data_IF_947141538691
#
_entry.id   IF_947141538691
#
_cell.length_a   1.000
_cell.length_b   1.000
_cell.length_c   1.000
_cell.angle_alpha   90.00
_cell.angle_beta   90.00
_cell.angle_gamma   90.00
#
_symmetry.space_group_name_H-M   'P 1'
#
loop_
_entity.id
_entity.type
_entity.pdbx_description
1 polymer ?
#
# COMPACT_ATOMS: atom_id res chain seq x y z
N UNK A 1 92.63 5.73 23.84
CA UNK A 1 91.73 5.26 22.17
C UNK A 1 91.07 4.31 22.83
N UNK A 2 89.34 4.20 22.49
CA UNK A 2 88.42 3.06 22.39
C UNK A 2 88.55 2.32 23.40
N UNK A 3 87.44 1.86 24.19
CA UNK A 3 86.24 1.31 23.75
C UNK A 3 85.39 1.47 25.32
N UNK A 4 83.64 1.95 24.74
CA UNK A 4 82.82 2.36 25.69
C UNK A 4 82.03 1.19 25.69
N UNK A 5 81.48 0.52 26.29
CA UNK A 5 80.91 -0.75 26.26
C UNK A 5 79.31 -0.57 27.27
N UNK A 6 78.18 0.19 26.86
CA UNK A 6 77.02 0.25 27.29
C UNK A 6 75.85 -0.39 27.21
N UNK A 7 75.33 -1.13 28.26
CA UNK A 7 74.86 -2.38 28.37
C UNK A 7 73.26 -1.62 29.22
N UNK A 8 72.51 -2.20 27.55
CA UNK A 8 71.11 -1.73 27.47
C UNK A 8 70.09 -2.10 27.52
N UNK A 9 69.73 -2.62 29.12
CA UNK A 9 68.64 -3.40 29.51
C UNK A 9 67.01 -2.95 29.43
N UNK A 10 66.91 -4.00 28.13
CA UNK A 10 65.23 -3.65 27.31
C UNK A 10 64.50 -4.49 28.47
N UNK A 11 63.68 -3.39 28.81
CA UNK A 11 62.45 -3.80 30.04
C UNK A 11 61.69 -4.24 29.17
N UNK A 12 60.56 -5.16 28.92
CA UNK A 12 59.60 -6.31 28.18
C UNK A 12 58.34 -5.24 28.89
N UNK A 13 57.51 -4.77 28.23
CA UNK A 13 56.45 -4.12 29.17
C UNK A 13 55.26 -4.99 28.31
N UNK A 14 54.67 -6.17 28.71
CA UNK A 14 53.47 -7.04 28.58
C UNK A 14 52.64 -6.28 28.85
N UNK A 15 52.06 -5.03 27.50
CA UNK A 15 51.20 -4.88 27.14
C UNK A 15 49.99 -5.66 27.27
N UNK A 16 48.93 -6.30 28.32
CA UNK A 16 47.96 -6.50 28.14
C UNK A 16 47.08 -5.65 27.06
N UNK A 17 46.97 -6.26 25.84
CA UNK A 17 45.80 -5.82 25.00
C UNK A 17 44.51 -6.46 25.40
N UNK A 18 43.56 -6.23 26.42
CA UNK A 18 42.35 -6.48 26.55
C UNK A 18 41.83 -6.29 25.21
N UNK A 19 41.19 -7.17 24.89
CA UNK A 19 40.54 -7.74 23.16
C UNK A 19 38.67 -7.32 23.70
N UNK A 20 38.69 -5.38 23.05
CA UNK A 20 36.77 -5.24 23.28
C UNK A 20 36.47 -6.10 22.79
N UNK A 21 35.31 -7.20 23.36
CA UNK A 21 34.20 -7.87 22.88
C UNK A 21 33.37 -7.31 22.32
N UNK A 22 33.60 -7.56 20.72
CA UNK A 22 32.52 -7.27 20.07
C UNK A 22 31.19 -6.84 20.79
N UNK A 23 30.30 -5.85 20.50
CA UNK A 23 28.68 -6.22 21.32
C UNK A 23 28.16 -7.46 20.54
N UNK A 24 27.69 -8.44 21.19
CA UNK A 24 27.07 -8.98 20.76
C UNK A 24 25.58 -8.52 20.22
N UNK A 25 25.47 -8.93 19.19
CA UNK A 25 24.02 -8.49 19.03
C UNK A 25 22.99 -9.15 18.93
N UNK A 26 22.05 -8.94 20.46
CA UNK A 26 21.46 -9.74 20.47
C UNK A 26 20.01 -10.28 19.76
N UNK A 27 20.13 -11.81 19.65
CA UNK A 27 19.15 -12.42 18.79
C UNK A 27 18.05 -11.54 18.68
N UNK A 28 16.69 -11.49 17.45
CA UNK A 28 16.08 -10.98 17.19
C UNK A 28 14.51 -11.66 18.13
N UNK A 29 14.20 -11.36 19.36
CA UNK A 29 12.87 -11.70 19.88
C UNK A 29 11.63 -11.30 20.18
N UNK A 30 10.78 -12.13 19.89
CA UNK A 30 9.39 -11.49 20.31
C UNK A 30 8.63 -10.97 21.65
N UNK A 31 8.35 -9.41 21.77
CA UNK A 31 7.54 -9.18 22.68
C UNK A 31 6.43 -8.95 22.61
N UNK A 32 5.14 -9.79 23.27
CA UNK A 32 4.25 -9.66 23.53
C UNK A 32 3.66 -8.66 24.14
N UNK A 33 2.13 -8.23 23.49
CA UNK A 33 1.54 -7.14 24.20
C UNK A 33 0.34 -7.98 24.28
N UNK A 34 -0.44 -7.51 25.47
CA UNK A 34 -1.77 -8.42 25.99
C UNK A 34 -2.31 -7.64 26.90
N UNK A 35 -3.74 -7.20 27.26
CA UNK A 35 -4.34 -6.43 27.43
C UNK A 35 -4.64 -6.82 29.29
N UNK A 36 -4.65 -8.04 28.88
CA UNK A 36 -5.17 -9.01 30.76
C UNK A 36 -4.01 -8.93 31.58
N UNK A 37 -2.28 -8.13 30.80
CA UNK A 37 -1.16 -8.21 31.56
C UNK A 37 -0.58 -9.82 31.66
N UNK A 38 -0.83 -10.69 30.65
CA UNK A 38 -0.20 -12.09 30.27
C UNK A 38 0.96 -12.02 28.91
N UNK A 39 1.50 -10.78 28.35
CA UNK A 39 2.48 -10.37 27.79
C UNK A 39 3.83 -9.70 28.72
N UNK A 40 4.48 -9.11 28.06
CA UNK A 40 5.86 -8.40 28.16
C UNK A 40 5.07 -6.76 28.34
N UNK A 41 4.12 -6.47 28.07
CA UNK A 41 3.25 -5.43 27.69
C UNK A 41 2.09 -5.47 27.83
N UNK A 42 1.48 -4.43 28.77
CA UNK A 42 0.02 -3.72 28.10
C UNK A 42 -0.37 -2.87 27.21
N UNK A 43 0.92 -1.82 26.91
CA UNK A 43 0.90 -0.95 25.63
C UNK A 43 1.70 -1.45 24.31
N UNK A 44 1.29 -1.12 23.47
CA UNK A 44 1.95 -1.39 22.16
C UNK A 44 2.86 -0.12 22.39
N UNK A 45 3.19 1.09 22.80
CA UNK A 45 3.85 1.95 22.40
C UNK A 45 5.20 1.57 23.40
N UNK A 46 4.69 1.14 24.39
CA UNK A 46 5.97 0.82 25.18
C UNK A 46 6.40 -0.87 24.62
N UNK A 47 6.06 -1.41 24.15
CA UNK A 47 6.38 -2.75 23.33
C UNK A 47 7.19 -2.15 22.76
N UNK A 48 7.02 -1.34 21.19
CA UNK A 48 7.69 -0.97 20.60
C UNK A 48 8.47 0.32 20.69
N UNK A 49 8.65 1.15 21.42
CA UNK A 49 10.08 1.85 22.41
C UNK A 49 10.70 0.85 22.64
N UNK A 50 10.79 -0.13 23.64
CA UNK A 50 11.49 -1.39 23.46
C UNK A 50 12.29 -2.23 22.89
N UNK A 51 11.10 -2.27 21.85
CA UNK A 51 12.10 -3.46 20.38
C UNK A 51 13.38 -2.86 19.75
N UNK A 52 14.32 -3.60 19.77
CA UNK A 52 15.53 -3.53 19.27
C UNK A 52 15.50 -4.28 17.68
N UNK A 53 16.76 -3.84 16.98
CA UNK A 53 16.24 -3.81 15.61
C UNK A 53 16.13 -5.67 15.48
N UNK A 54 15.75 -5.79 14.65
CA UNK A 54 15.18 -7.43 14.18
C UNK A 54 14.04 -7.66 15.04
N UNK A 55 13.59 -7.19 15.97
CA UNK A 55 12.58 -7.63 17.16
C UNK A 55 11.09 -7.17 16.44
N UNK A 56 10.16 -8.51 16.80
CA UNK A 56 8.93 -8.41 16.40
C UNK A 56 7.87 -7.99 17.50
N UNK A 57 7.47 -7.39 17.59
CA UNK A 57 6.00 -6.48 18.92
C UNK A 57 4.84 -7.63 18.32
N UNK A 58 3.93 -8.34 18.99
CA UNK A 58 3.17 -9.43 18.84
C UNK A 58 1.96 -9.18 19.33
N UNK A 59 0.58 -8.69 18.89
CA UNK A 59 -0.48 -8.31 19.62
C UNK A 59 -1.52 -9.47 19.68
N UNK A 60 -1.57 -9.64 20.87
CA UNK A 60 -2.49 -10.66 21.41
C UNK A 60 -3.98 -10.16 21.23
N UNK A 61 -5.11 -11.23 20.99
CA UNK A 61 -6.51 -10.72 20.26
C UNK A 61 -6.89 -9.67 21.60
N UNK A 62 -7.37 -8.27 21.26
CA UNK A 62 -8.02 -7.17 22.24
C UNK A 62 -8.34 -6.31 21.28
N UNK A 63 -8.84 -5.26 21.91
CA UNK A 63 -8.81 -3.74 21.39
C UNK A 63 -8.35 -2.83 22.07
N UNK A 64 -7.67 -2.08 21.36
CA UNK A 64 -5.98 -1.53 21.83
C UNK A 64 -6.66 0.09 21.21
N UNK A 65 -6.84 1.35 22.61
CA UNK A 65 -6.64 2.45 22.25
C UNK A 65 -5.43 3.25 22.09
N UNK A 66 -6.02 3.75 21.32
CA UNK A 66 -4.32 4.53 20.50
C UNK A 66 -3.91 5.90 20.43
N UNK A 67 -2.29 5.59 20.54
CA UNK A 67 -1.36 6.56 20.29
C UNK A 67 -0.41 6.20 19.74
N UNK A 68 -0.40 5.21 18.78
CA UNK A 68 1.00 4.31 18.01
C UNK A 68 1.51 5.33 16.75
N UNK A 69 2.78 5.45 17.79
CA UNK A 69 4.37 6.08 16.71
C UNK A 69 5.08 5.30 16.31
N UNK A 70 5.33 4.60 15.41
CA UNK A 70 6.79 4.17 15.49
C UNK A 70 7.92 4.70 14.49
N UNK A 71 8.56 5.37 15.26
CA UNK A 71 9.62 6.69 14.60
C UNK A 71 10.78 6.05 15.08
N UNK A 72 11.85 6.28 14.22
CA UNK A 72 13.48 6.42 14.64
C UNK A 72 13.77 4.44 15.01
N UNK A 73 13.02 3.49 14.05
CA UNK A 73 13.05 2.48 14.33
C UNK A 73 13.68 1.65 13.34
N UNK A 74 14.69 0.58 13.33
CA UNK A 74 14.90 -0.37 11.43
C UNK A 74 14.62 -1.45 11.81
N UNK A 75 13.83 -2.28 11.08
CA UNK A 75 13.95 -3.64 10.70
C UNK A 75 12.93 -4.17 12.10
N UNK A 76 11.70 -3.66 12.21
CA UNK A 76 10.90 -4.38 13.13
C UNK A 76 9.98 -4.90 12.19
N UNK A 77 8.92 -5.58 13.28
CA UNK A 77 7.66 -6.02 12.80
C UNK A 77 6.62 -5.86 13.83
N UNK A 78 5.21 -5.24 13.89
CA UNK A 78 4.16 -5.53 14.94
C UNK A 78 3.51 -6.43 13.81
N UNK A 79 2.89 -7.50 14.59
CA UNK A 79 1.89 -8.50 13.93
C UNK A 79 0.67 -8.34 14.76
N UNK A 80 -0.15 -8.37 14.55
CA UNK A 80 -1.37 -8.96 14.87
C UNK A 80 -1.69 -10.33 15.03
N UNK A 81 -2.71 -11.12 16.32
CA UNK A 81 -3.47 -12.14 15.78
C UNK A 81 -3.98 -12.58 14.68
N UNK A 82 -4.24 -12.05 14.30
CA UNK A 82 -5.43 -11.89 13.04
C UNK A 82 -6.00 -10.31 12.99
N UNK A 83 -6.70 -10.06 11.46
CA UNK A 83 -7.43 -9.06 11.49
C UNK A 83 -9.24 -8.68 12.28
N UNK A 84 -9.81 -10.08 12.72
CA UNK A 84 -10.89 -9.97 13.07
C UNK A 84 -10.73 -10.05 15.03
N UNK A 85 -9.19 -10.07 15.02
CA UNK A 85 -8.94 -10.56 16.61
C UNK A 85 -8.32 -9.68 17.18
N UNK A 86 -7.48 -8.43 16.54
CA UNK A 86 -6.64 -7.16 17.19
C UNK A 86 -7.26 -5.93 16.27
N UNK A 87 -7.75 -4.88 17.30
CA UNK A 87 -8.17 -3.91 16.58
C UNK A 87 -7.78 -2.92 17.27
N UNK A 88 -7.18 -1.43 16.64
CA UNK A 88 -6.21 -0.60 16.75
C UNK A 88 -7.59 0.69 16.70
N UNK A 89 -7.65 0.92 18.18
CA UNK A 89 -8.84 2.25 18.22
C UNK A 89 -8.87 3.57 18.18
N UNK A 90 -9.08 4.28 16.71
CA UNK A 90 -8.79 5.69 16.96
C UNK A 90 -9.32 6.09 18.35
N UNK A 91 -8.97 7.35 18.77
CA UNK A 91 -9.85 8.58 19.96
C UNK A 91 -10.44 9.95 19.30
N UNK A 92 -11.34 10.32 19.59
CA UNK A 92 -12.01 11.53 19.30
C UNK A 92 -11.29 12.78 19.59
N UNK A 93 -10.12 12.21 20.94
CA UNK A 93 -9.45 13.51 20.98
C UNK A 93 -7.90 13.64 20.03
N UNK A 94 -7.39 12.53 18.98
CA UNK A 94 -6.53 12.38 18.30
C UNK A 94 -6.70 12.75 16.96
N UNK A 95 -5.85 12.82 15.82
CA UNK A 95 -5.95 12.48 14.76
C UNK A 95 -5.08 11.27 14.90
N UNK A 96 -5.39 10.39 13.40
CA UNK A 96 -4.21 8.89 13.27
C UNK A 96 -4.34 8.30 14.57
N UNK A 97 -4.65 6.50 14.41
CA UNK A 97 -4.75 5.68 14.65
C UNK A 97 -2.97 4.67 14.70
N UNK A 98 -2.56 4.96 13.86
CA UNK A 98 -1.17 4.72 13.41
C UNK A 98 -0.18 5.52 12.67
N UNK A 99 1.08 5.44 12.97
CA UNK A 99 1.96 6.91 12.41
C UNK A 99 3.08 5.86 12.31
N UNK A 100 3.67 5.84 11.18
CA UNK A 100 5.04 5.24 10.74
C UNK A 100 5.77 6.38 10.20
N UNK A 101 6.53 6.94 11.14
CA UNK A 101 7.87 7.39 10.94
C UNK A 101 6.84 8.97 11.46
N UNK A 102 7.58 10.39 11.97
CA UNK A 102 7.04 11.16 12.57
C UNK A 102 8.46 11.83 11.74
N UNK A 103 7.52 13.63 11.69
CA UNK A 103 9.05 14.56 10.54
C UNK A 103 9.85 14.73 11.64
N UNK A 104 10.85 14.81 11.58
CA UNK A 104 11.45 15.15 10.85
C UNK A 104 12.18 13.16 10.43
N UNK A 105 11.90 12.80 11.64
CA UNK A 105 12.50 11.08 11.89
C UNK A 105 11.25 9.90 10.69
N UNK A 106 11.56 9.43 9.78
CA UNK A 106 11.64 8.05 9.50
C UNK A 106 12.08 6.91 10.43
N UNK A 107 11.45 5.71 9.52
CA UNK A 107 11.35 4.62 10.80
C UNK A 107 11.88 3.70 8.77
N UNK A 108 12.64 2.77 8.94
CA UNK A 108 13.04 1.56 8.11
C UNK A 108 13.10 0.40 8.16
N UNK A 109 12.55 -0.53 7.01
CA UNK A 109 12.35 -1.59 6.90
C UNK A 109 11.03 -2.34 7.75
N UNK A 110 9.96 -1.11 8.09
CA UNK A 110 8.81 -1.75 9.13
C UNK A 110 7.77 -2.78 8.38
N UNK A 111 7.63 -3.74 9.14
CA UNK A 111 6.57 -4.51 8.66
C UNK A 111 5.11 -4.44 9.73
N UNK A 112 4.26 -4.27 9.04
CA UNK A 112 2.51 -4.42 10.19
C UNK A 112 2.14 -5.49 8.96
N UNK A 113 1.11 -6.48 9.89
CA UNK A 113 0.29 -7.45 9.59
C UNK A 113 -0.83 -8.06 10.45
N UNK A 114 -1.83 -8.27 9.83
CA UNK A 114 -2.44 -9.10 10.99
C UNK A 114 -3.44 -8.14 11.91
N UNK A 115 -4.00 -7.49 11.54
CA UNK A 115 -4.83 -6.75 12.48
C UNK A 115 -4.95 -5.76 11.57
N UNK A 116 -6.47 -4.88 12.50
CA UNK A 116 -7.36 -4.08 11.53
C UNK A 116 -7.26 -2.25 12.57
N UNK A 117 -6.98 -1.23 11.99
CA UNK A 117 -6.72 0.14 12.00
C UNK A 117 -8.23 0.61 11.93
N UNK A 118 -9.08 1.34 12.77
CA UNK A 118 -10.19 1.74 12.92
C UNK A 118 -10.29 3.16 13.38
N UNK A 119 -10.18 4.33 12.23
CA UNK A 119 -10.31 5.43 12.72
C UNK A 119 -11.68 6.14 12.20
N UNK A 120 -12.86 5.49 12.22
CA UNK A 120 -14.34 5.80 11.63
C UNK A 120 -14.31 6.14 10.46
N UNK A 121 -13.85 6.30 9.62
CA UNK A 121 -13.36 7.49 8.31
C UNK A 121 -12.67 8.74 8.15
N UNK A 122 -11.76 8.56 9.47
CA UNK A 122 -10.66 10.02 9.42
C UNK A 122 -9.56 8.96 8.95
N UNK A 123 -8.50 9.57 9.28
CA UNK A 123 -7.18 8.99 9.28
C UNK A 123 -6.56 8.32 10.00
N UNK A 124 -6.61 6.94 9.19
CA UNK A 124 -6.08 5.51 10.44
C UNK A 124 -4.83 5.60 10.15
N UNK A 125 -4.06 5.53 8.98
CA UNK A 125 -2.77 5.37 9.03
C UNK A 125 -1.83 6.09 8.46
N UNK A 126 -0.83 6.80 8.59
CA UNK A 126 0.20 8.14 8.01
C UNK A 126 1.47 7.21 8.31
N UNK A 127 2.27 7.42 6.83
CA UNK A 127 3.54 7.06 6.71
C UNK A 127 4.41 8.01 6.50
N UNK A 128 5.37 8.61 7.16
CA UNK A 128 6.07 9.68 6.65
C UNK A 128 7.68 9.56 6.46
N UNK A 129 7.98 10.19 5.60
CA UNK A 129 9.73 10.49 5.62
C UNK A 129 10.65 8.65 5.69
N UNK A 130 9.14 7.65 5.45
CA UNK A 130 9.44 6.35 5.38
C UNK A 130 10.42 5.88 4.90
N UNK A 131 10.94 4.78 4.87
CA UNK A 131 11.85 3.50 3.89
C UNK A 131 11.50 2.43 3.69
N UNK A 132 11.16 1.12 2.89
CA UNK A 132 10.82 -0.32 3.07
C UNK A 132 9.76 -0.69 4.10
N UNK A 133 8.77 0.15 3.93
CA UNK A 133 7.64 -0.22 4.50
C UNK A 133 6.70 -0.75 4.03
N UNK A 134 6.43 -2.28 4.97
CA UNK A 134 5.38 -3.22 4.16
C UNK A 134 4.52 -3.55 4.90
N UNK A 135 3.25 -3.45 4.87
CA UNK A 135 1.74 -3.42 5.09
C UNK A 135 1.10 -4.61 4.38
N UNK A 136 0.64 -5.64 5.18
CA UNK A 136 0.48 -6.94 4.66
C UNK A 136 -1.11 -7.57 5.45
N UNK A 137 -2.19 -7.76 4.77
CA UNK A 137 -3.66 -8.47 5.62
C UNK A 137 -3.26 -7.49 6.62
N UNK A 138 -4.29 -5.98 5.94
CA UNK A 138 -4.26 -5.23 7.16
C UNK A 138 -6.03 -5.34 6.63
N UNK A 139 -7.15 -4.47 7.86
CA UNK A 139 -8.05 -4.26 7.45
C UNK A 139 -7.95 -2.48 8.04
N UNK A 140 -7.87 -2.00 7.14
CA UNK A 140 -7.88 -0.49 7.39
C UNK A 140 -9.30 0.47 7.15
N UNK A 141 -9.87 0.89 8.17
CA UNK A 141 -10.92 1.48 8.02
C UNK A 141 -10.78 3.15 8.59
N UNK A 142 -10.71 3.99 7.14
CA UNK A 142 -10.36 5.50 7.30
C UNK A 142 -8.79 5.46 6.21
N UNK A 143 -8.63 6.60 6.12
CA UNK A 143 -7.75 6.71 4.66
C UNK A 143 -6.53 6.22 5.27
N UNK A 144 -5.61 5.69 4.28
CA UNK A 144 -3.93 5.50 4.31
C UNK A 144 -3.47 6.68 3.96
N UNK A 145 -2.60 7.60 4.40
CA UNK A 145 -1.86 8.20 3.84
C UNK A 145 -0.02 8.23 3.53
N UNK A 146 0.56 8.28 2.64
CA UNK A 146 1.63 8.18 2.64
C UNK A 146 2.28 9.34 2.51
N UNK A 147 3.57 10.16 2.86
CA UNK A 147 3.50 11.10 2.18
C UNK A 147 5.52 11.28 2.40
N UNK A 148 6.64 11.65 1.33
CA UNK A 148 7.93 11.30 1.47
C UNK A 148 8.34 9.91 1.65
N UNK A 149 7.53 9.10 1.09
CA UNK A 149 7.80 7.88 1.42
C UNK A 149 8.49 7.29 0.00
N UNK A 150 9.50 6.10 0.57
CA UNK A 150 9.84 5.62 -0.72
C UNK A 150 10.05 3.61 -0.49
N UNK A 151 9.71 2.96 -1.29
CA UNK A 151 9.68 1.35 -0.92
C UNK A 151 8.77 1.11 -0.32
N UNK A 152 7.66 1.73 -0.54
CA UNK A 152 6.34 1.10 0.27
C UNK A 152 5.69 0.17 -0.22
N UNK A 153 5.30 -0.92 0.28
CA UNK A 153 4.70 -2.35 -0.32
C UNK A 153 3.13 -2.07 0.67
N UNK A 154 2.18 -2.53 -0.03
CA UNK A 154 0.85 -2.64 0.27
C UNK A 154 0.19 -3.83 -0.35
N UNK A 155 -0.40 -4.81 0.38
CA UNK A 155 -0.74 -5.48 0.05
C UNK A 155 -1.90 -6.78 0.93
N UNK A 156 -2.56 -7.49 -0.08
CA UNK A 156 -3.53 -8.56 0.61
C UNK A 156 -4.52 -7.11 1.80
N UNK A 157 -4.53 -6.19 1.51
CA UNK A 157 -5.13 -5.29 2.63
C UNK A 157 -6.46 -4.98 1.91
N UNK A 158 -7.81 -4.81 2.54
CA UNK A 158 -8.95 -4.25 2.85
C UNK A 158 -8.76 -3.05 3.24
N UNK A 159 -8.85 -1.73 2.54
CA UNK A 159 -8.96 -0.37 3.06
C UNK A 159 -10.31 0.57 2.37
N UNK A 160 -11.05 1.09 3.58
CA UNK A 160 -12.04 1.89 3.00
C UNK A 160 -12.78 2.10 3.96
N UNK A 161 -13.92 3.14 3.46
CA UNK A 161 -15.10 3.86 4.74
C UNK A 161 -14.34 5.31 4.88
N UNK A 162 -13.15 5.78 4.30
CA UNK A 162 -13.15 6.76 4.23
C UNK A 162 -13.99 8.32 4.29
N UNK A 163 -14.22 9.01 4.67
CA UNK A 163 -15.07 10.25 3.99
C UNK A 163 -13.99 11.25 3.17
N UNK A 164 -12.76 10.88 2.63
CA UNK A 164 -12.50 11.44 1.33
C UNK A 164 -11.11 10.22 0.44
N UNK A 165 -10.16 10.18 1.09
CA UNK A 165 -9.45 9.37 -0.19
C UNK A 165 -9.23 7.55 0.75
N UNK A 166 -9.37 6.79 -0.13
CA UNK A 166 -8.82 5.24 0.70
C UNK A 166 -7.35 5.58 1.16
N UNK A 167 -6.89 5.48 -0.32
CA UNK A 167 -5.39 5.82 -0.16
C UNK A 167 -4.75 7.23 -0.46
N UNK A 168 -3.72 7.51 -0.05
CA UNK A 168 -3.18 9.13 -1.01
C UNK A 168 -1.47 8.93 -0.70
N UNK A 169 -0.91 9.52 -2.12
CA UNK A 169 0.23 9.46 -1.80
C UNK A 169 0.70 10.87 -1.97
N UNK A 170 1.89 11.71 -1.26
CA UNK A 170 2.85 12.67 -1.79
C UNK A 170 3.65 12.63 -1.99
N UNK A 171 4.78 12.94 -2.82
CA UNK A 171 6.21 12.92 -3.30
C UNK A 171 6.55 11.55 -2.96
N UNK A 172 6.17 10.48 -3.12
CA UNK A 172 6.19 8.48 -2.64
C UNK A 172 6.65 7.84 -3.82
N UNK A 173 7.40 7.10 -3.36
CA UNK A 173 7.18 5.64 -4.03
C UNK A 173 6.41 4.16 -3.67
N UNK A 174 5.73 3.70 -4.03
CA UNK A 174 4.79 2.28 -3.56
C UNK A 174 4.47 1.88 -3.94
N UNK A 175 4.32 0.68 -4.23
CA UNK A 175 3.31 -0.77 -4.64
C UNK A 175 2.36 -0.98 -3.73
N UNK A 176 0.93 -1.39 -4.70
CA UNK A 176 -0.18 -1.88 -3.95
C UNK A 176 -0.32 -3.08 -4.62
N UNK A 177 -0.74 -4.34 -4.02
CA UNK A 177 -0.92 -5.47 -4.91
C UNK A 177 -2.37 -6.39 -4.26
N UNK A 178 -3.29 -6.42 -4.39
CA UNK A 178 -4.16 -7.54 -3.97
C UNK A 178 -4.51 -6.71 -3.26
N UNK A 179 -4.88 -5.52 -3.36
CA UNK A 179 -5.91 -4.84 -2.06
C UNK A 179 -7.22 -4.30 -2.58
N UNK A 180 -7.99 -4.79 -1.58
CA UNK A 180 -9.73 -4.35 -2.02
C UNK A 180 -9.55 -2.93 -1.46
N UNK A 181 -9.93 -1.88 -1.85
CA UNK A 181 -10.32 -0.54 -1.86
C UNK A 181 -11.81 -0.01 -2.43
N UNK A 182 -12.58 0.08 -1.03
CA UNK A 182 -13.53 0.28 -0.99
C UNK A 182 -14.03 1.60 -0.25
N UNK A 183 -15.65 2.26 -0.78
CA UNK A 183 -16.43 2.81 0.12
C UNK A 183 -15.66 4.02 0.48
N UNK A 184 -15.54 5.34 -0.55
CA UNK A 184 -14.81 6.41 -0.06
C UNK A 184 -15.01 7.45 -1.33
N UNK A 185 -14.92 8.47 -0.92
CA UNK A 185 -14.92 9.95 -2.04
C UNK A 185 -13.64 9.50 -3.13
N UNK A 186 -12.87 9.28 -3.35
CA UNK A 186 -11.80 8.77 -3.86
C UNK A 186 -11.13 7.45 -3.63
N UNK A 187 -10.62 6.66 -4.63
CA UNK A 187 -10.39 5.52 -4.21
C UNK A 187 -8.88 5.77 -3.37
N UNK A 188 -7.97 5.75 -5.02
CA UNK A 188 -6.53 6.46 -4.81
C UNK A 188 -6.10 7.13 -5.33
N UNK A 189 -5.63 8.13 -4.64
CA UNK A 189 -4.84 9.36 -5.31
C UNK A 189 -3.11 9.69 -5.51
N UNK A 190 -2.86 9.83 -6.36
CA UNK A 190 -0.91 9.63 -6.50
C UNK A 190 -1.01 11.17 -6.98
N UNK A 191 -0.10 12.20 -6.09
CA UNK A 191 0.12 13.34 -5.86
C UNK A 191 1.48 13.55 -6.42
N UNK A 192 1.65 15.00 -6.67
CA UNK A 192 3.15 15.42 -6.29
C UNK A 192 4.27 14.92 -7.40
N UNK A 193 5.34 14.44 -6.95
CA UNK A 193 6.05 13.42 -8.11
C UNK A 193 6.38 12.23 -7.65
N UNK A 194 4.84 11.71 -6.83
CA UNK A 194 4.99 10.38 -6.95
C UNK A 194 4.81 9.27 -7.59
N UNK A 195 5.56 8.05 -7.58
CA UNK A 195 5.98 6.91 -8.31
C UNK A 195 4.96 5.83 -8.13
N UNK A 196 4.23 5.21 -8.59
CA UNK A 196 3.25 4.07 -7.71
C UNK A 196 2.71 3.59 -8.76
N UNK A 197 2.58 2.05 -8.36
CA UNK A 197 2.05 0.83 -8.96
C UNK A 197 1.26 0.09 -8.26
N UNK A 198 -0.11 0.42 -9.40
CA UNK A 198 -1.23 -0.52 -8.80
C UNK A 198 -0.97 -1.91 -9.80
N UNK A 199 -1.22 -3.10 -8.86
CA UNK A 199 -1.54 -4.57 -9.60
C UNK A 199 -2.51 -5.33 -9.08
N UNK A 200 -3.10 -5.48 -9.81
CA UNK A 200 -4.17 -6.87 -9.32
C UNK A 200 -5.23 -6.34 -8.35
N UNK A 201 -5.39 -4.95 -8.01
CA UNK A 201 -6.09 -4.43 -7.10
C UNK A 201 -7.77 -4.60 -7.51
N UNK A 202 -8.62 -4.47 -6.46
CA UNK A 202 -10.13 -4.16 -6.53
C UNK A 202 -10.48 -2.95 -6.32
N UNK A 203 -10.87 -1.83 -7.30
CA UNK A 203 -11.00 -0.42 -6.18
C UNK A 203 -12.96 -0.56 -6.53
N UNK A 204 -13.86 0.05 -5.57
CA UNK A 204 -14.96 0.02 -5.64
C UNK A 204 -15.68 0.94 -4.68
N UNK A 205 -17.05 1.48 -5.65
CA UNK A 205 -18.22 2.09 -4.69
C UNK A 205 -17.03 3.45 -3.76
N UNK A 206 -16.39 4.41 -4.86
CA UNK A 206 -15.62 5.65 -4.61
C UNK A 206 -16.81 6.46 -5.39
N UNK A 207 -17.03 7.60 -4.64
CA UNK A 207 -18.01 8.52 -5.22
C UNK A 207 -18.02 9.05 -6.31
N UNK A 208 -16.48 9.17 -6.90
CA UNK A 208 -15.73 10.06 -7.84
C UNK A 208 -14.99 9.04 -8.04
N UNK A 209 -13.57 9.25 -8.68
CA UNK A 209 -12.23 8.47 -9.35
C UNK A 209 -12.03 6.96 -8.56
N UNK A 210 -11.97 6.03 -8.95
CA UNK A 210 -11.29 5.19 -8.01
C UNK A 210 -9.37 5.53 -8.40
N UNK A 211 -9.09 6.29 -8.94
CA UNK A 211 -8.25 6.30 -9.25
C UNK A 211 -7.45 7.69 -9.98
N UNK A 212 -7.09 8.35 -9.00
CA UNK A 212 -6.70 9.99 -9.48
C UNK A 212 -5.21 10.25 -9.45
N UNK A 213 -4.64 10.33 -10.57
CA UNK A 213 -3.09 10.39 -10.72
C UNK A 213 -2.87 12.50 -11.23
N UNK A 214 -2.42 13.15 -10.31
CA UNK A 214 -2.30 14.62 -10.85
C UNK A 214 -0.37 15.06 -10.99
N UNK A 215 -0.36 16.39 -10.56
CA UNK A 215 0.96 17.21 -10.92
C UNK A 215 2.02 16.91 -12.09
N UNK A 216 2.57 15.90 -11.12
CA UNK A 216 3.56 15.12 -12.13
C UNK A 216 3.91 13.78 -11.98
N UNK A 217 3.08 12.96 -11.19
CA UNK A 217 3.39 12.10 -10.44
C UNK A 217 2.91 11.23 -11.81
N UNK A 218 3.95 9.82 -10.79
CA UNK A 218 4.02 8.40 -12.43
C UNK A 218 2.55 7.53 -11.59
N UNK A 219 1.83 7.00 -12.55
CA UNK A 219 1.16 5.71 -12.12
C UNK A 219 1.54 4.36 -13.18
N UNK A 220 1.72 3.36 -12.74
CA UNK A 220 1.67 2.07 -13.36
C UNK A 220 -0.13 1.48 -12.88
N UNK A 221 -0.74 1.36 -13.72
CA UNK A 221 -2.08 0.41 -13.66
C UNK A 221 -2.19 -0.76 -14.40
N UNK A 222 -2.24 -2.22 -13.72
CA UNK A 222 -1.73 -3.12 -14.24
C UNK A 222 -2.93 -4.03 -13.46
N UNK A 223 -3.60 -4.39 -14.59
CA UNK A 223 -4.56 -5.92 -14.33
C UNK A 223 -5.60 -5.62 -12.67
N UNK A 224 -5.88 -4.30 -12.31
CA UNK A 224 -6.58 -3.60 -11.70
C UNK A 224 -8.32 -3.67 -12.24
N UNK A 225 -9.08 -4.40 -11.26
CA UNK A 225 -10.81 -3.90 -11.24
C UNK A 225 -11.38 -2.82 -10.72
N UNK A 226 -11.35 -2.05 -11.58
CA UNK A 226 -12.22 -0.50 -11.56
C UNK A 226 -13.55 -0.20 -11.33
N UNK A 227 -13.85 -0.49 -11.01
CA UNK A 227 -15.58 -0.88 -11.15
C UNK A 227 -16.75 -0.22 -9.81
N UNK A 228 -17.99 0.36 -10.15
CA UNK A 228 -18.92 0.95 -9.32
C UNK A 228 -18.36 2.25 -9.01
N UNK A 229 -17.46 2.82 -9.99
CA UNK A 229 -17.14 4.23 -8.91
C UNK A 229 -17.74 5.63 -9.95
N UNK A 230 -17.50 6.63 -9.52
CA UNK A 230 -17.82 7.90 -10.31
C UNK A 230 -16.72 7.43 -11.84
N UNK A 231 -15.90 7.56 -11.31
CA UNK A 231 -14.65 6.91 -12.94
C UNK A 231 -13.83 6.10 -12.38
N UNK A 232 -13.40 5.62 -13.35
CA UNK A 232 -12.35 4.33 -13.25
C UNK A 232 -11.21 5.30 -13.07
N UNK A 233 -10.23 5.83 -13.78
CA UNK A 233 -9.07 6.83 -13.87
C UNK A 233 -9.05 8.46 -14.12
N UNK A 234 -8.54 8.91 -13.30
CA UNK A 234 -8.29 10.30 -13.82
C UNK A 234 -6.54 10.51 -14.31
N UNK A 235 -6.35 11.16 -15.41
CA UNK A 235 -4.96 11.22 -15.52
C UNK A 235 -5.11 13.03 -16.10
N UNK A 236 -4.25 13.59 -14.63
CA UNK A 236 -4.36 15.24 -14.51
C UNK A 236 -2.96 15.93 -14.72
N UNK A 237 -2.99 16.78 -14.58
CA UNK A 237 -2.04 17.56 -14.26
C UNK A 237 -0.61 17.48 -15.52
N UNK A 238 0.44 17.32 -15.06
CA UNK A 238 1.29 16.95 -16.03
C UNK A 238 1.85 15.41 -15.82
N UNK A 239 1.00 14.44 -15.42
CA UNK A 239 1.18 13.06 -14.96
C UNK A 239 1.49 12.45 -15.62
N UNK A 240 2.36 11.07 -15.63
CA UNK A 240 2.69 10.29 -16.59
C UNK A 240 3.04 8.73 -16.51
N UNK A 241 1.58 8.18 -17.28
CA UNK A 241 1.11 7.09 -16.76
C UNK A 241 0.89 5.85 -17.63
N UNK A 242 1.29 4.67 -17.17
CA UNK A 242 0.72 3.04 -18.32
C UNK A 242 -0.26 2.44 -17.93
N UNK A 243 -1.68 2.20 -18.56
CA UNK A 243 -3.07 1.39 -17.94
C UNK A 243 -2.63 0.29 -18.46
N UNK A 244 -2.50 -0.86 -18.40
CA UNK A 244 -2.43 -2.11 -18.84
C UNK A 244 -3.48 -3.18 -18.26
N UNK A 245 -4.31 -4.32 -19.12
CA UNK A 245 -4.90 -5.47 -18.55
C UNK A 245 -6.04 -5.07 -17.69
N UNK A 246 -6.09 -3.47 -17.85
CA UNK A 246 -7.15 -3.10 -16.34
C UNK A 246 -8.78 -3.56 -17.22
N UNK A 247 -9.55 -3.76 -15.70
CA UNK A 247 -11.19 -4.05 -16.37
C UNK A 247 -11.84 -2.38 -15.39
N UNK A 248 -12.43 -1.72 -16.12
CA UNK A 248 -13.00 -0.65 -16.16
C UNK A 248 -14.50 -0.55 -16.69
N UNK A 249 -15.05 -0.70 -15.48
CA UNK A 249 -16.38 -0.62 -15.77
C UNK A 249 -17.60 -0.46 -14.66
N UNK A 250 -18.92 -0.52 -15.19
CA UNK A 250 -19.99 -0.24 -14.49
C UNK A 250 -19.44 1.17 -13.20
N UNK A 251 -18.82 2.11 -13.91
CA UNK A 251 -18.50 3.86 -13.58
C UNK A 251 -19.36 4.29 -14.86
N UNK A 252 -19.74 5.98 -14.93
CA UNK A 252 -20.00 6.76 -15.36
C UNK A 252 -18.79 6.85 -16.43
N UNK A 253 -17.83 7.47 -16.09
CA UNK A 253 -16.60 7.41 -17.17
C UNK A 253 -15.48 6.12 -16.69
N UNK A 254 -14.95 6.09 -18.12
CA UNK A 254 -13.91 4.98 -17.63
C UNK A 254 -12.40 5.51 -17.53
N UNK A 255 -11.69 6.27 -18.54
CA UNK A 255 -10.15 7.07 -18.39
C UNK A 255 -10.57 8.50 -18.67
N UNK A 256 -10.41 9.22 -17.81
CA UNK A 256 -10.97 10.75 -18.29
C UNK A 256 -8.94 10.96 -18.07
N UNK A 257 -8.75 12.27 -19.70
CA UNK A 257 -7.46 12.53 -19.47
C UNK A 257 -7.26 14.11 -19.94
N UNK A 258 -6.90 15.05 -19.38
CA UNK A 258 -6.13 16.06 -18.71
C UNK A 258 -5.27 15.73 -20.78
N UNK A 259 -5.27 17.37 -21.14
CA UNK A 259 -4.69 17.67 -22.86
C UNK A 259 -3.34 17.75 -21.76
N UNK A 260 -2.75 18.25 -20.64
CA UNK A 260 -1.07 18.09 -19.84
C UNK A 260 -0.76 16.51 -19.60
N UNK A 261 -1.78 16.08 -19.67
CA UNK A 261 -1.20 14.86 -18.76
C UNK A 261 -0.63 13.35 -20.28
N UNK A 262 -0.47 12.27 -19.96
CA UNK A 262 0.57 11.67 -21.11
C UNK A 262 0.02 10.05 -20.26
N UNK A 263 -1.05 9.28 -21.01
CA UNK A 263 -1.20 8.12 -20.73
C UNK A 263 -1.44 7.07 -21.78
N UNK A 264 -0.43 5.56 -21.61
CA UNK A 264 -0.01 4.67 -22.43
C UNK A 264 -1.24 4.26 -22.35
N UNK A 265 -2.08 3.82 -22.87
CA UNK A 265 -3.07 2.45 -22.63
C UNK A 265 -2.83 0.73 -23.69
N UNK A 266 -3.24 -0.23 -22.84
CA UNK A 266 -3.63 -1.53 -24.02
C UNK A 266 -3.85 -2.67 -23.10
N UNK A 267 -4.77 -2.73 -23.83
CA UNK A 267 -5.65 -4.11 -23.38
C UNK A 267 -6.58 -4.00 -22.40
N UNK A 268 -6.91 -3.03 -22.13
CA UNK A 268 -7.87 -2.78 -20.81
C UNK A 268 -9.35 -3.12 -21.22
N UNK A 269 -10.15 -3.31 -20.64
CA UNK A 269 -11.51 -3.86 -20.84
C UNK A 269 -12.25 -2.75 -20.55
N UNK A 270 -12.83 -1.91 -21.17
CA UNK A 270 -13.84 -0.60 -20.95
C UNK A 270 -15.75 -1.56 -21.12
N UNK A 271 -16.45 -0.54 -20.02
CA UNK A 271 -17.75 -0.91 -19.79
C UNK A 271 -18.44 0.06 -19.18
N UNK A 272 -18.44 1.36 -19.37
CA UNK A 272 -18.80 2.45 -18.58
C UNK A 272 -20.24 3.09 -19.28
N UNK A 273 -21.04 3.90 -18.40
CA UNK A 273 -22.18 4.21 -18.70
C UNK A 273 -22.50 5.52 -19.53
N UNK A 274 -21.48 6.37 -19.67
CA UNK A 274 -21.64 7.50 -20.10
C UNK A 274 -20.55 7.47 -21.54
N UNK A 275 -19.01 7.32 -20.88
CA UNK A 275 -18.03 7.48 -22.12
C UNK A 275 -16.82 6.40 -21.23
N UNK A 276 -16.37 5.42 -22.31
CA UNK A 276 -14.96 4.61 -22.00
C UNK A 276 -13.97 5.98 -22.01
N UNK A 277 -13.69 6.93 -22.63
CA UNK A 277 -13.28 7.75 -22.67
C UNK A 277 -13.63 9.24 -22.79
N UNK A 278 -12.83 10.12 -22.00
CA UNK A 278 -12.78 11.80 -21.67
C UNK A 278 -11.93 12.46 -21.75
N UNK A 279 -11.95 13.75 -22.29
CA UNK A 279 -10.98 14.63 -21.93
C UNK A 279 -11.32 15.41 -21.30
N UNK A 280 -10.63 15.64 -20.17
CA UNK A 280 -10.67 16.62 -18.91
C UNK A 280 -10.71 18.39 -19.61
N UNK A 281 -11.76 19.04 -18.94
CA UNK A 281 -12.28 19.97 -19.49
C UNK A 281 -13.54 20.88 -18.69
N UNK A 282 -13.75 21.71 -19.00
CA UNK A 282 -15.28 22.74 -18.55
C UNK A 282 -16.09 22.74 -19.50
N UNK A 283 -16.98 21.88 -19.27
CA UNK A 283 -17.37 20.67 -19.18
C UNK A 283 -16.47 19.65 -19.99
N UNK A 284 -16.12 18.65 -19.49
CA UNK A 284 -15.11 17.21 -20.23
C UNK A 284 -16.38 17.11 -20.95
N UNK A 285 -15.05 16.37 -21.79
CA UNK A 285 -15.89 16.10 -23.25
C UNK A 285 -15.89 14.61 -23.81
N UNK A 286 -16.73 13.86 -24.41
CA UNK A 286 -16.24 12.43 -24.83
C UNK A 286 -14.56 12.82 -26.31
N UNK A 287 -14.12 11.57 -26.05
CA UNK A 287 -12.95 11.57 -26.40
C UNK A 287 -12.10 10.30 -27.10
N UNK A 288 -13.42 9.43 -28.04
CA UNK A 288 -13.49 7.96 -28.25
C UNK A 288 -11.77 7.67 -29.60
N UNK A 289 -11.15 9.25 -29.76
CA UNK A 289 -9.95 8.93 -30.30
C UNK A 289 -8.45 8.73 -29.83
N UNK A 290 -9.16 8.71 -27.86
CA UNK A 290 -7.84 8.16 -27.45
C UNK A 290 -8.11 6.69 -27.22
N UNK A 291 -8.66 5.90 -27.65
CA UNK A 291 -8.80 4.63 -27.14
C UNK A 291 -7.98 3.82 -28.35
N UNK A 292 -7.86 2.52 -27.87
CA UNK A 292 -6.02 1.91 -28.38
C UNK A 292 -7.04 0.54 -29.12
N UNK A 293 -6.32 0.18 -30.53
CA UNK A 293 -7.02 -0.77 -30.62
C UNK A 293 -7.13 -2.66 -30.04
N UNK A 294 -5.93 -2.23 -29.04
CA UNK A 294 -6.20 -3.74 -28.16
C UNK A 294 -7.01 -3.15 -27.37
N UNK A 295 -7.79 -2.15 -26.59
CA UNK A 295 -8.50 -1.51 -25.39
C UNK A 295 -9.97 -2.72 -26.34
N UNK A 296 -10.39 -3.24 -25.32
CA UNK A 296 -11.67 -4.10 -25.77
C UNK A 296 -13.14 -3.34 -25.12
N UNK A 297 -14.03 -3.10 -26.04
CA UNK A 297 -15.27 -2.41 -25.03
C UNK A 297 -16.47 -3.20 -25.31
N UNK A 298 -16.72 -3.52 -23.74
CA UNK A 298 -18.20 -4.31 -24.07
C UNK A 298 -18.02 -5.21 -22.68
N UNK A 299 -19.64 -5.83 -21.99
CA UNK A 299 -19.52 -6.49 -21.19
C UNK A 299 -18.16 -7.47 -20.24
N UNK A 300 -17.65 -7.17 -19.35
CA UNK A 300 -16.83 -8.23 -18.41
C UNK A 300 -17.20 -9.56 -18.61
N UNK A 301 -18.32 -9.45 -18.29
CA UNK A 301 -18.91 -10.86 -18.07
C UNK A 301 -18.47 -11.32 -16.58
N UNK A 302 -18.80 -10.59 -15.52
CA UNK A 302 -18.43 -11.12 -14.49
C UNK A 302 -19.06 -12.03 -13.93
N UNK A 303 -18.95 -12.55 -12.79
CA UNK A 303 -19.61 -13.63 -12.23
C UNK A 303 -20.92 -13.37 -11.72
N UNK A 304 -21.09 -12.40 -10.63
CA UNK A 304 -22.03 -11.71 -10.33
C UNK A 304 -21.44 -10.17 -9.87
N UNK A 305 -21.45 -9.69 -10.83
CA UNK A 305 -21.56 -8.16 -10.10
C UNK A 305 -22.24 -7.05 -9.19
N UNK A 306 -23.52 -7.62 -9.33
CA UNK A 306 -24.47 -7.43 -7.85
C UNK A 306 -24.05 -7.60 -6.64
N UNK A 307 -23.29 -8.83 -6.29
CA UNK A 307 -22.46 -9.23 -5.07
C UNK A 307 -21.38 -8.72 -4.89
N UNK A 308 -20.85 -8.14 -5.48
CA UNK A 308 -19.45 -7.85 -5.64
C UNK A 308 -18.48 -8.79 -5.93
N UNK A 309 -18.80 -9.97 -6.54
CA UNK A 309 -17.97 -10.67 -7.61
C UNK A 309 -17.34 -10.67 -8.75
N UNK A 310 -16.32 -9.91 -8.69
CA UNK A 310 -15.99 -9.28 -9.72
C UNK A 310 -14.99 -10.31 -10.54
N UNK A 311 -14.86 -11.49 -10.03
CA UNK A 311 -14.12 -12.70 -11.25
C UNK A 311 -14.82 -12.86 -12.60
N UNK A 312 -14.21 -13.02 -13.34
CA UNK A 312 -14.68 -13.22 -14.64
C UNK A 312 -14.67 -14.69 -15.39
N UNK A 313 -16.15 -15.03 -15.86
CA UNK A 313 -16.62 -15.89 -15.75
C UNK A 313 -15.52 -17.11 -16.52
N UNK A 314 -15.67 -18.09 -17.34
CA UNK A 314 -14.90 -19.01 -18.37
C UNK A 314 -15.56 -18.71 -19.79
N UNK A 315 -16.12 -17.85 -20.12
CA UNK A 315 -16.77 -17.11 -21.39
C UNK A 315 -16.35 -16.16 -21.53
N UNK A 316 -16.09 -15.28 -20.85
CA UNK A 316 -15.73 -13.61 -21.06
C UNK A 316 -14.44 -13.80 -22.11
N UNK A 317 -14.97 -12.97 -22.95
CA UNK A 317 -13.91 -12.46 -23.81
C UNK A 317 -12.53 -11.52 -23.25
N UNK A 318 -12.48 -11.47 -21.96
CA UNK A 318 -11.28 -10.66 -21.43
C UNK A 318 -10.24 -11.63 -20.91
N UNK A 319 -10.14 -12.95 -21.48
CA UNK A 319 -9.63 -14.27 -21.28
C UNK A 319 -8.34 -14.09 -22.26
N UNK A 320 -6.91 -14.67 -22.08
CA UNK A 320 -5.99 -14.33 -23.16
C UNK A 320 -5.94 -13.16 -24.25
N UNK A 321 -5.92 -11.84 -23.74
CA UNK A 321 -5.31 -10.50 -24.98
C UNK A 321 -3.92 -10.29 -24.42
N UNK A 322 -3.44 -10.41 -25.65
CA UNK A 322 -2.00 -9.83 -26.06
C UNK A 322 -1.36 -10.95 -25.23
N UNK A 323 -0.57 -10.84 -24.31
CA UNK A 323 0.46 -11.35 -23.39
C UNK A 323 -0.02 -11.61 -21.78
N UNK A 324 -1.41 -11.36 -21.44
CA UNK A 324 -2.33 -11.24 -20.33
C UNK A 324 -2.75 -12.63 -20.56
N UNK A 325 -2.87 -13.17 -19.66
CA UNK A 325 -4.07 -14.78 -19.20
C UNK A 325 -4.95 -13.71 -19.00
N UNK A 326 -5.01 -13.05 -18.04
CA UNK A 326 -6.61 -12.32 -18.28
C UNK A 326 -6.37 -10.82 -17.50
N UNK A 327 -7.67 -10.03 -18.04
CA UNK A 327 -7.54 -9.35 -17.57
C UNK A 327 -8.36 -8.78 -16.28
N UNK A 328 -7.94 -7.70 -15.48
CA UNK A 328 -8.72 -7.37 -14.27
C UNK A 328 -7.98 -7.60 -13.05
N UNK A 329 -8.28 -8.07 -11.60
CA UNK A 329 -7.54 -7.98 -10.39
C UNK A 329 -7.36 -9.52 -10.53
N UNK A 330 -8.82 -10.03 -10.32
CA UNK A 330 -9.22 -11.95 -9.82
C UNK A 330 -8.99 -12.79 -10.59
N UNK A 331 -8.44 -13.77 -10.46
CA UNK A 331 -8.40 -14.80 -11.45
C UNK A 331 -10.07 -15.52 -11.54
N UNK A 332 -9.75 -15.69 -13.40
CA UNK A 332 -11.21 -16.19 -13.48
C UNK A 332 -11.54 -17.59 -12.88
N UNK A 333 -12.97 -17.88 -12.80
CA UNK A 333 -14.05 -18.90 -12.49
C UNK A 333 -13.09 -19.96 -13.42
N UNK A 334 -12.81 -20.97 -13.20
CA UNK A 334 -12.40 -22.42 -13.91
C UNK A 334 -13.57 -22.86 -14.46
N UNK A 335 -13.59 -23.30 -15.43
CA UNK A 335 -14.42 -24.27 -16.14
C UNK A 335 -14.45 -25.63 -15.62
N UNK A 336 -15.41 -26.22 -14.57
CA UNK A 336 -15.38 -27.49 -14.41
C UNK A 336 -15.23 -27.78 -15.52
N UNK A 337 -14.22 -28.97 -15.16
CA UNK A 337 -14.11 -29.76 -16.35
C UNK A 337 -15.20 -31.00 -16.00
N UNK A 338 -16.19 -31.03 -17.12
CA UNK A 338 -17.34 -32.01 -16.99
C UNK A 338 -16.72 -33.49 -17.59
N UNK A 339 -15.99 -34.39 -16.75
CA UNK A 339 -15.90 -35.74 -16.79
C UNK A 339 -17.12 -36.43 -17.35
N UNK A 340 -17.32 -36.67 -18.59
CA UNK A 340 -17.78 -37.50 -19.15
C UNK A 340 -16.85 -39.01 -19.43
#
# INVERSE_FOLDING_TARGET
>A
MRNLLFVIACLVGLSGMSRAEAPQVAAPRTITVALDGSGDFTSIQEAVDSAKKGDTVFLKPGAYPQDLTIHSKDKIKLIGAGVDKVTMLGREDLVGVLHVGKWPYGATDIEISGLTINEHGGHALGIFNGKGITLRNLHVKGMLFGQQVQDVRIEDCVIGGSETTGVQFSDSQAVLVGNVIHDNDHGVNIAGKSDVRLERNVIIRSLFEAVVVNDKAKASLVGNTLVKNGGGAAFLGASQSDASANVIGLNRVGFLVSPSSRVTTAFNALFNSESDYMRAGSPNTPAPDLKQDSDVVGDPRFVDAEHDDFRLRSDSGLLNKGQFPFLGALPPVQKLSSNR
#
